data_IF_890327239426
#
_entry.id   IF_890327239426
#
_cell.length_a   1.000
_cell.length_b   1.000
_cell.length_c   1.000
_cell.angle_alpha   90.00
_cell.angle_beta   90.00
_cell.angle_gamma   90.00
#
_symmetry.space_group_name_H-M   'P 1'
#
loop_
_entity.id
_entity.type
_entity.pdbx_description
1 polymer ?
#
# COMPACT_ATOMS: atom_id res chain seq x y z
N UNK A 1 35.54 -52.51 -30.65
CA UNK A 1 35.37 -51.31 -30.82
C UNK A 1 34.26 -50.43 -30.23
N UNK A 2 33.38 -51.59 -29.90
CA UNK A 2 31.99 -50.85 -29.50
C UNK A 2 31.90 -50.72 -28.16
N UNK A 3 32.15 -51.97 -27.77
CA UNK A 3 32.76 -52.38 -26.03
C UNK A 3 33.33 -50.84 -25.20
N UNK A 4 34.49 -50.72 -26.09
CA UNK A 4 34.78 -49.56 -25.46
C UNK A 4 34.41 -48.46 -25.35
N UNK A 5 33.72 -47.86 -26.53
CA UNK A 5 33.08 -46.65 -26.15
C UNK A 5 31.78 -46.83 -25.06
N UNK A 6 31.36 -47.93 -25.26
CA UNK A 6 29.89 -47.65 -24.25
C UNK A 6 30.54 -47.85 -23.03
N UNK A 7 31.67 -47.78 -22.53
CA UNK A 7 32.22 -47.96 -21.64
C UNK A 7 32.88 -46.69 -21.00
N UNK A 8 33.53 -46.35 -22.21
CA UNK A 8 33.57 -44.54 -21.97
C UNK A 8 32.25 -44.22 -21.97
N UNK A 9 31.62 -43.96 -22.51
CA UNK A 9 30.00 -43.55 -22.18
C UNK A 9 29.92 -43.77 -20.82
N UNK A 10 29.82 -44.69 -20.25
CA UNK A 10 29.56 -45.36 -18.79
C UNK A 10 30.42 -44.25 -17.85
N UNK A 11 31.73 -44.38 -18.02
CA UNK A 11 32.69 -43.81 -17.06
C UNK A 11 32.37 -42.02 -16.82
N UNK A 12 31.95 -41.43 -18.21
CA UNK A 12 31.75 -40.10 -18.60
C UNK A 12 30.30 -39.61 -17.86
N UNK A 13 28.97 -40.72 -18.31
CA UNK A 13 27.90 -40.71 -17.02
C UNK A 13 27.60 -40.71 -15.72
N UNK A 14 28.85 -41.25 -15.44
CA UNK A 14 29.09 -41.34 -13.85
C UNK A 14 29.81 -40.64 -13.00
N UNK A 15 30.70 -40.02 -13.58
CA UNK A 15 31.48 -38.67 -13.89
C UNK A 15 30.51 -37.73 -13.41
N UNK A 16 29.61 -36.95 -14.68
CA UNK A 16 28.76 -36.23 -14.56
C UNK A 16 27.73 -36.40 -13.45
N UNK A 17 27.04 -37.76 -13.09
CA UNK A 17 26.45 -37.56 -11.82
C UNK A 17 26.90 -37.20 -10.63
N UNK A 18 28.31 -37.85 -10.62
CA UNK A 18 29.43 -37.31 -9.22
C UNK A 18 29.22 -35.87 -9.15
N UNK A 19 29.43 -35.72 -10.37
CA UNK A 19 29.83 -33.78 -10.07
C UNK A 19 28.35 -33.21 -10.10
N UNK A 20 27.44 -33.23 -10.52
CA UNK A 20 26.50 -32.47 -9.95
C UNK A 20 25.81 -32.69 -8.16
N UNK A 21 26.04 -34.40 -7.96
CA UNK A 21 25.78 -34.32 -6.62
C UNK A 21 27.37 -33.37 -5.56
N UNK A 22 28.09 -33.69 -5.79
CA UNK A 22 28.97 -32.68 -5.13
C UNK A 22 28.76 -31.11 -5.08
N UNK A 23 28.38 -30.54 -6.52
CA UNK A 23 27.85 -29.12 -6.40
C UNK A 23 26.66 -28.94 -5.53
N UNK A 24 25.36 -29.65 -5.53
CA UNK A 24 24.28 -30.10 -4.82
C UNK A 24 24.60 -29.99 -3.61
N UNK A 25 25.56 -30.44 -2.84
CA UNK A 25 26.18 -31.13 -1.64
C UNK A 25 27.00 -29.59 -0.91
N UNK A 26 27.90 -28.63 -1.99
CA UNK A 26 28.30 -27.71 -1.77
C UNK A 26 27.12 -27.03 -1.24
N UNK A 27 26.43 -26.21 -2.30
CA UNK A 27 25.17 -25.27 -2.68
C UNK A 27 24.31 -25.50 -1.37
N UNK A 28 24.17 -26.66 -0.83
CA UNK A 28 23.20 -26.92 0.25
C UNK A 28 24.08 -26.41 1.59
N UNK A 29 25.72 -27.06 1.98
CA UNK A 29 25.80 -26.18 3.07
C UNK A 29 26.22 -24.89 3.13
N UNK A 30 26.78 -24.39 1.75
CA UNK A 30 26.75 -22.99 1.65
C UNK A 30 25.52 -21.75 2.35
N UNK A 31 23.92 -22.82 1.61
CA UNK A 31 22.44 -22.06 2.12
C UNK A 31 22.51 -22.30 3.80
N UNK A 32 22.69 -23.65 4.41
CA UNK A 32 23.20 -23.60 5.95
C UNK A 32 24.24 -22.78 6.91
N UNK A 33 25.24 -22.35 6.09
CA UNK A 33 26.02 -21.68 6.77
C UNK A 33 25.97 -20.05 6.63
N UNK A 34 25.12 -19.91 5.68
CA UNK A 34 24.82 -18.42 5.47
C UNK A 34 24.23 -18.27 6.48
N UNK A 35 22.44 -18.82 6.64
CA UNK A 35 21.64 -18.93 7.92
C UNK A 35 22.41 -18.46 9.14
N UNK A 36 23.46 -19.93 9.61
CA UNK A 36 23.72 -20.06 10.64
C UNK A 36 24.88 -18.35 11.20
N UNK A 37 25.22 -18.09 9.77
CA UNK A 37 25.81 -16.93 10.41
C UNK A 37 25.21 -15.41 10.34
N UNK A 38 23.82 -15.47 10.13
CA UNK A 38 23.37 -14.45 9.64
C UNK A 38 22.83 -14.02 9.00
N UNK A 39 23.35 -14.62 7.82
CA UNK A 39 23.22 -13.97 6.78
C UNK A 39 22.00 -14.39 5.58
N UNK A 40 21.45 -12.92 5.48
CA UNK A 40 19.78 -13.43 4.74
C UNK A 40 20.19 -13.68 3.69
N UNK A 41 19.56 -14.93 3.27
CA UNK A 41 19.53 -15.60 2.11
C UNK A 41 18.57 -15.04 1.18
N UNK A 42 18.49 -15.25 -0.15
CA UNK A 42 17.09 -14.29 -0.86
C UNK A 42 16.51 -15.18 -0.67
N UNK A 43 15.71 -16.58 -0.52
CA UNK A 43 14.65 -17.23 -0.31
C UNK A 43 14.63 -16.93 0.81
N UNK A 44 15.35 -16.53 2.34
CA UNK A 44 14.99 -16.07 3.34
C UNK A 44 13.73 -14.91 3.52
N UNK A 45 14.78 -14.10 2.68
CA UNK A 45 14.58 -12.34 2.67
C UNK A 45 13.11 -12.01 1.75
N UNK A 46 12.88 -12.92 0.59
CA UNK A 46 12.11 -13.24 -0.26
C UNK A 46 10.72 -13.99 0.39
N UNK A 47 10.64 -14.52 1.03
CA UNK A 47 9.95 -15.73 2.14
C UNK A 47 9.38 -14.18 3.44
N UNK A 48 10.38 -13.90 3.89
CA UNK A 48 9.87 -12.31 4.95
C UNK A 48 9.20 -11.50 4.60
N UNK A 49 9.74 -11.21 3.86
CA UNK A 49 9.15 -10.16 2.89
C UNK A 49 7.57 -10.64 2.28
N UNK A 50 7.31 -11.79 1.89
CA UNK A 50 6.24 -11.76 1.44
C UNK A 50 5.07 -12.20 2.73
N UNK A 51 5.85 -12.29 3.71
CA UNK A 51 4.91 -12.79 5.17
C UNK A 51 4.44 -11.63 5.77
N UNK A 52 5.35 -10.62 5.95
CA UNK A 52 4.85 -9.20 6.00
C UNK A 52 3.73 -8.81 4.55
N UNK A 53 4.39 -8.81 4.16
CA UNK A 53 3.19 -7.92 2.70
C UNK A 53 1.53 -8.92 3.42
N UNK A 54 1.74 -10.14 3.46
CA UNK A 54 0.47 -10.57 3.60
C UNK A 54 -0.12 -10.67 5.12
N UNK A 55 0.90 -10.55 6.38
CA UNK A 55 0.34 -10.08 7.55
C UNK A 55 -0.28 -8.10 7.88
N UNK A 56 0.46 -7.41 6.48
CA UNK A 56 0.15 -5.91 6.50
C UNK A 56 -1.32 -6.14 5.41
N UNK A 57 -2.01 -7.26 5.04
CA UNK A 57 -3.26 -7.61 4.32
C UNK A 57 -2.68 -6.83 2.84
N UNK A 58 -1.70 -6.34 2.52
CA UNK A 58 -1.11 -5.97 1.27
C UNK A 58 -1.97 -6.53 0.00
N UNK A 59 -1.99 -8.00 -0.26
CA UNK A 59 -1.83 -8.97 -0.98
C UNK A 59 -3.30 -9.10 -1.38
N UNK A 60 -4.43 -8.70 -0.25
CA UNK A 60 -5.77 -8.35 -0.23
C UNK A 60 -6.23 -7.46 -1.05
N UNK A 61 -5.33 -6.45 -0.58
CA UNK A 61 -5.68 -4.93 -1.70
C UNK A 61 -5.30 -4.91 -2.97
N UNK A 62 -3.77 -5.52 -3.20
CA UNK A 62 -3.41 -5.51 -4.46
C UNK A 62 -5.09 -6.42 -5.29
N UNK A 63 -5.19 -7.79 -4.89
CA UNK A 63 -5.98 -8.80 -5.40
C UNK A 63 -7.46 -8.11 -5.50
N UNK A 64 -8.10 -6.97 -4.93
CA UNK A 64 -9.20 -6.07 -4.57
C UNK A 64 -8.83 -5.36 -6.11
N UNK A 65 -7.62 -4.16 -5.92
CA UNK A 65 -7.80 -3.36 -7.64
C UNK A 65 -7.34 -4.04 -8.59
N UNK A 66 -6.69 -5.68 -9.10
CA UNK A 66 -6.50 -5.84 -9.85
C UNK A 66 -7.51 -6.78 -10.47
N UNK A 67 -8.82 -7.10 -9.80
CA UNK A 67 -9.55 -7.84 -10.20
C UNK A 67 -11.15 -7.65 -9.50
N UNK A 68 -11.73 -6.08 -9.75
CA UNK A 68 -12.75 -5.91 -9.74
C UNK A 68 -14.05 -6.36 -9.58
N UNK A 69 -13.99 -7.99 -10.02
CA UNK A 69 -15.61 -8.52 -10.60
C UNK A 69 -15.62 -9.65 -9.81
N UNK A 70 -15.27 -10.29 -8.14
CA UNK A 70 -16.07 -11.09 -8.14
C UNK A 70 -15.81 -10.76 -6.31
N UNK A 71 -16.99 -10.27 -5.83
CA UNK A 71 -17.94 -10.54 -4.54
C UNK A 71 -19.49 -10.12 -5.08
N UNK A 72 -20.03 -11.30 -5.03
CA UNK A 72 -21.30 -10.85 -4.62
C UNK A 72 -21.86 -11.88 -3.77
N UNK A 73 -22.70 -11.88 -2.62
CA UNK A 73 -23.24 -12.52 -1.92
C UNK A 73 -23.09 -13.75 -0.88
N UNK A 74 -23.23 -14.14 -0.10
CA UNK A 74 -23.91 -14.40 1.01
C UNK A 74 -23.89 -14.08 2.63
N UNK A 75 -24.58 -13.00 2.93
CA UNK A 75 -25.17 -13.42 4.41
C UNK A 75 -25.10 -13.34 5.35
N UNK A 76 -24.30 -12.70 6.20
CA UNK A 76 -25.24 -12.53 7.40
C UNK A 76 -24.50 -11.16 8.62
N UNK A 77 -25.69 -10.58 9.16
CA UNK A 77 -25.26 -9.53 10.29
C UNK A 77 -24.43 -8.63 10.03
N UNK A 78 -25.09 -6.99 9.16
CA UNK A 78 -25.11 -5.73 9.60
C UNK A 78 -23.61 -5.17 9.50
N UNK A 79 -22.37 -5.03 9.28
CA UNK A 79 -22.04 -3.97 8.58
C UNK A 79 -22.03 -3.22 7.36
N UNK A 80 -22.58 -2.11 7.78
CA UNK A 80 -23.21 -1.27 6.77
C UNK A 80 -21.67 -1.13 6.16
N UNK A 81 -21.51 -1.69 4.44
CA UNK A 81 -20.30 -1.49 3.83
C UNK A 81 -20.49 0.78 3.19
N UNK A 82 -19.98 1.08 4.07
CA UNK A 82 -19.91 2.06 3.42
C UNK A 82 -19.00 2.56 2.55
N UNK A 83 -19.95 2.34 1.03
CA UNK A 83 -19.25 2.76 -0.31
C UNK A 83 -18.51 4.60 0.28
N UNK A 84 -17.23 4.64 -0.25
CA UNK A 84 -16.64 5.62 -0.18
C UNK A 84 -17.49 6.82 -0.64
N UNK A 85 -18.81 7.29 -0.41
CA UNK A 85 -19.74 7.61 -0.98
C UNK A 85 -19.38 8.66 0.07
N UNK A 86 -18.27 9.77 -0.48
CA UNK A 86 -17.87 10.97 -0.24
C UNK A 86 -19.27 12.16 0.99
N UNK A 87 -19.52 12.17 1.77
CA UNK A 87 -21.06 12.93 2.18
C UNK A 87 -21.24 14.26 1.57
N UNK A 88 -22.39 14.30 1.34
CA UNK A 88 -23.30 15.73 0.73
C UNK A 88 -23.67 16.37 1.72
N UNK A 89 -23.72 16.74 2.10
CA UNK A 89 -24.40 17.48 3.12
C UNK A 89 -25.58 18.62 2.49
N UNK A 90 -26.82 19.00 2.81
CA UNK A 90 -27.34 19.58 2.39
C UNK A 90 -27.87 20.94 2.85
N UNK A 91 -27.64 22.23 2.84
CA UNK A 91 -27.66 23.43 3.49
C UNK A 91 -27.66 24.55 2.53
N UNK A 92 -28.33 25.48 2.49
CA UNK A 92 -28.40 27.00 2.13
C UNK A 92 -29.00 26.50 0.59
N UNK A 93 -30.11 25.42 0.65
CA UNK A 93 -30.57 25.57 -0.97
C UNK A 93 -29.42 24.07 -1.86
N UNK A 94 -27.96 24.05 -1.40
CA UNK A 94 -27.50 23.15 -2.24
C UNK A 94 -26.49 21.89 -1.78
N UNK A 95 -26.46 21.02 -2.44
CA UNK A 95 -25.34 19.98 -1.86
C UNK A 95 -24.01 20.23 -1.33
N UNK A 96 -23.55 20.58 -0.90
CA UNK A 96 -21.86 20.48 0.32
C UNK A 96 -21.30 19.72 0.53
N UNK A 97 -20.00 20.04 0.49
CA UNK A 97 -19.15 18.58 0.94
C UNK A 97 -18.46 18.95 2.62
N UNK A 98 -18.82 20.05 3.22
CA UNK A 98 -18.69 19.98 4.69
C UNK A 98 -20.35 20.56 5.31
N UNK A 99 -20.11 19.98 6.84
CA UNK A 99 -21.38 20.18 7.38
C UNK A 99 -21.42 21.43 7.45
N UNK A 100 -22.79 22.23 7.71
CA UNK A 100 -23.28 23.62 8.35
C UNK A 100 -22.71 24.07 9.72
N UNK A 101 -22.35 23.63 10.44
CA UNK A 101 -21.59 24.00 11.47
C UNK A 101 -20.13 23.59 11.56
N UNK A 102 -19.20 23.14 10.25
CA UNK A 102 -18.02 23.17 9.95
C UNK A 102 -17.37 24.39 10.30
N UNK A 103 -16.26 24.14 11.16
CA UNK A 103 -15.13 24.89 11.59
C UNK A 103 -14.10 24.68 11.14
N UNK A 104 -12.89 25.21 10.24
CA UNK A 104 -11.62 25.23 10.22
C UNK A 104 -10.70 25.08 11.97
N UNK A 105 -10.50 24.07 12.42
CA UNK A 105 -9.63 24.20 13.41
C UNK A 105 -8.23 25.04 13.37
N UNK A 106 -8.74 25.66 14.90
CA UNK A 106 -7.04 26.78 14.54
C UNK A 106 -5.75 25.53 15.36
N UNK A 107 -5.16 25.20 14.53
CA UNK A 107 -4.45 24.12 15.02
C UNK A 107 -2.88 24.68 14.30
N UNK A 108 -1.49 23.67 14.50
CA UNK A 108 -0.64 23.83 14.06
C UNK A 108 -0.10 23.96 12.35
N UNK A 109 0.41 24.16 11.84
CA UNK A 109 0.47 24.38 10.77
C UNK A 109 1.04 22.68 9.85
N UNK A 110 1.55 22.03 10.42
CA UNK A 110 1.41 20.62 10.73
C UNK A 110 0.22 20.20 10.43
N UNK A 111 -0.64 20.05 11.10
CA UNK A 111 -2.19 19.72 11.37
C UNK A 111 -3.32 20.02 10.57
N UNK A 112 -2.97 21.30 9.96
CA UNK A 112 -3.07 22.09 8.89
C UNK A 112 -3.16 20.99 7.27
N UNK A 113 -1.45 20.88 7.40
CA UNK A 113 -1.28 19.76 6.20
C UNK A 113 -1.52 18.45 6.47
N UNK A 114 -1.95 17.95 7.33
CA UNK A 114 -2.60 16.77 7.16
C UNK A 114 -3.80 16.94 7.03
N UNK A 115 -4.93 17.79 7.62
CA UNK A 115 -6.40 18.37 7.20
C UNK A 115 -6.30 18.54 5.76
N UNK A 116 -5.01 18.95 4.81
CA UNK A 116 -4.57 19.07 3.46
C UNK A 116 -4.78 18.16 2.87
N UNK A 117 -4.10 17.03 2.95
CA UNK A 117 -3.90 15.74 2.16
C UNK A 117 -5.10 14.55 2.31
N UNK A 118 -5.33 14.82 3.76
CA UNK A 118 -6.18 13.65 3.98
C UNK A 118 -7.40 13.89 4.62
N UNK A 119 -7.57 15.17 4.95
CA UNK A 119 -9.22 15.55 5.38
C UNK A 119 -9.18 14.82 7.12
N UNK A 120 -10.33 15.07 7.45
CA UNK A 120 -10.68 13.98 8.53
C UNK A 120 -12.00 13.26 8.25
N UNK A 121 -11.44 11.90 8.62
CA UNK A 121 -12.40 10.90 8.60
C UNK A 121 -13.21 11.05 9.69
N UNK A 122 -12.96 11.32 11.26
CA UNK A 122 -13.59 11.13 12.00
C UNK A 122 -14.74 12.28 12.21
N UNK A 123 -14.61 13.65 11.14
CA UNK A 123 -15.80 14.25 11.04
C UNK A 123 -16.49 14.37 9.75
N UNK A 124 -15.81 13.46 9.04
CA UNK A 124 -16.42 13.23 7.81
C UNK A 124 -16.13 14.25 6.88
N UNK A 125 -15.16 15.07 7.13
CA UNK A 125 -14.61 16.11 5.89
C UNK A 125 -13.69 15.21 4.86
N UNK A 126 -13.56 15.95 3.82
CA UNK A 126 -12.82 15.45 2.55
C UNK A 126 -11.63 16.76 2.80
N UNK A 127 -10.16 16.06 2.57
CA UNK A 127 -8.76 16.75 2.17
C UNK A 127 -9.55 18.01 1.79
N UNK A 128 -8.81 19.09 2.45
CA UNK A 128 -9.15 20.68 2.75
C UNK A 128 -8.50 21.36 1.00
N UNK A 129 -7.88 20.56 0.06
CA UNK A 129 -7.27 21.18 -0.95
C UNK A 129 -8.30 20.69 -2.37
N UNK A 130 -9.19 20.05 -1.99
CA UNK A 130 -10.78 19.76 -3.07
C UNK A 130 -11.67 20.70 -2.40
N UNK A 131 -11.97 21.43 -1.44
CA UNK A 131 -13.46 22.31 -0.89
C UNK A 131 -12.56 23.63 -1.78
N UNK A 132 -14.29 23.96 -1.98
CA UNK A 132 -14.50 25.83 -2.98
C UNK A 132 -14.99 26.78 -1.39
N UNK A 133 -14.61 27.89 -1.75
CA UNK A 133 -15.04 28.79 -1.05
C UNK A 133 -16.55 28.87 -0.34
N UNK A 134 -16.86 28.30 -1.70
CA UNK A 134 -18.43 27.89 -1.63
C UNK A 134 -19.02 26.83 -0.66
N UNK A 135 -18.27 25.61 -0.81
CA UNK A 135 -18.47 24.81 0.75
C UNK A 135 -18.79 25.35 2.00
N UNK A 136 -18.20 26.42 2.13
CA UNK A 136 -17.96 27.16 3.68
C UNK A 136 -19.52 27.49 4.08
N UNK A 137 -19.83 27.92 5.27
CA UNK A 137 -20.89 28.54 5.72
C UNK A 137 -20.76 30.00 6.35
N UNK A 138 -19.35 30.32 5.90
CA UNK A 138 -19.11 31.80 6.61
C UNK A 138 -18.54 32.59 5.54
N UNK A 139 -18.51 33.36 5.55
CA UNK A 139 -17.30 34.24 4.67
C UNK A 139 -15.77 34.31 5.76
N UNK A 140 -16.33 34.58 6.42
CA UNK A 140 -15.08 34.21 7.40
C UNK A 140 -14.44 33.32 7.69
N UNK A 141 -15.17 31.76 7.68
CA UNK A 141 -14.64 30.38 6.98
C UNK A 141 -13.87 30.60 5.56
N UNK A 142 -14.48 31.08 4.39
CA UNK A 142 -14.22 31.08 3.42
C UNK A 142 -12.34 31.52 3.48
N UNK A 143 -12.71 33.06 3.59
CA UNK A 143 -11.10 33.69 3.78
C UNK A 143 -10.02 32.77 4.77
N UNK A 144 -10.43 32.15 6.06
CA UNK A 144 -9.42 31.67 6.36
C UNK A 144 -9.40 29.94 5.72
N UNK A 145 -10.13 29.41 4.75
CA UNK A 145 -9.29 28.64 3.72
C UNK A 145 -8.66 29.10 2.97
N UNK A 146 -9.30 30.27 2.33
CA UNK A 146 -7.75 31.12 1.05
C UNK A 146 -6.82 31.05 1.61
N UNK A 147 -6.83 31.32 2.70
CA UNK A 147 -5.21 31.89 3.69
C UNK A 147 -4.62 30.29 3.75
N UNK A 148 -5.06 29.50 4.20
CA UNK A 148 -4.75 28.18 4.30
C UNK A 148 -4.39 27.42 2.95
N UNK A 149 -4.88 27.74 1.69
CA UNK A 149 -5.04 26.79 0.88
C UNK A 149 -3.32 27.66 0.27
N UNK A 150 -3.16 29.30 0.70
CA UNK A 150 -2.11 29.53 -0.21
C UNK A 150 -0.85 29.20 0.36
N UNK A 151 -0.65 29.16 1.72
CA UNK A 151 0.42 28.62 2.67
C UNK A 151 0.64 27.14 2.29
N UNK A 152 -0.44 26.33 2.33
CA UNK A 152 -0.43 24.95 1.81
C UNK A 152 0.47 25.03 0.62
N UNK A 153 0.04 25.24 -0.45
CA UNK A 153 0.55 25.35 -1.89
C UNK A 153 1.85 25.92 -2.15
N UNK A 154 2.30 27.39 -1.33
CA UNK A 154 3.58 27.38 -1.27
C UNK A 154 4.48 26.07 -0.93
N UNK A 155 4.54 25.56 0.31
CA UNK A 155 5.02 24.51 0.59
C UNK A 155 5.30 23.33 0.29
N UNK A 156 3.98 23.01 -1.06
CA UNK A 156 4.20 21.52 -1.94
C UNK A 156 5.07 22.49 -3.34
N UNK A 157 5.38 23.50 -3.38
CA UNK A 157 5.77 23.77 -4.43
C UNK A 157 7.66 23.68 -3.78
N UNK A 158 7.57 24.56 -2.59
CA UNK A 158 9.11 24.19 -1.89
C UNK A 158 9.80 22.94 -1.51
N UNK A 159 9.06 21.64 -1.35
CA UNK A 159 9.07 20.47 -1.73
C UNK A 159 9.23 19.67 -2.30
N UNK A 160 9.08 20.02 -3.61
CA UNK A 160 9.05 19.28 -5.09
C UNK A 160 10.34 20.05 -5.47
#
# INVERSE_FOLDING_TARGET
MKWLKDALVESLTKIEATRVDTVRDIISELGKRAIGAGTVTYDGLHAAIRTCLQDAGVDDLVRQLTNPQSQNAQDTEATVEVSEQQPCYFWGGKFRRVPADFIIPDCSARHIWVLWMCGNKAKQVPPLRILDGRDMPSRKMQKRLSQTLSHAQDRERCCI
#
